data_IF_524076842022
#
_entry.id   IF_524076842022
#
_cell.length_a   1.000
_cell.length_b   1.000
_cell.length_c   1.000
_cell.angle_alpha   90.00
_cell.angle_beta   90.00
_cell.angle_gamma   90.00
#
_symmetry.space_group_name_H-M   'P 1'
#
loop_
_entity.id
_entity.type
_entity.pdbx_description
1 polymer ?
#
# COMPACT_ATOMS: atom_id res chain seq x y z
N UNK A 1 -4.32 -18.99 -25.25
CA UNK A 1 -5.33 -18.02 -25.87
C UNK A 1 -6.45 -18.02 -25.57
N UNK A 2 -6.51 -16.44 -25.02
CA UNK A 2 -8.18 -16.23 -24.20
C UNK A 2 -7.94 -14.60 -23.64
N UNK A 3 -7.58 -13.73 -23.81
CA UNK A 3 -7.47 -12.35 -23.59
C UNK A 3 -9.12 -12.24 -23.26
N UNK A 4 -9.36 -11.68 -22.17
CA UNK A 4 -10.20 -10.92 -21.38
C UNK A 4 -10.23 -9.93 -20.91
N UNK A 5 -10.39 -9.00 -21.98
CA UNK A 5 -10.34 -7.33 -20.70
C UNK A 5 -12.63 -7.20 -21.19
N UNK A 6 -12.31 -6.90 -19.92
CA UNK A 6 -14.49 -6.46 -20.11
C UNK A 6 -13.77 -5.41 -18.83
N UNK A 7 -14.56 -4.54 -19.96
CA UNK A 7 -15.04 -2.55 -19.06
C UNK A 7 -16.15 -2.83 -18.42
N UNK A 8 -15.88 -2.85 -17.57
CA UNK A 8 -17.25 -1.81 -17.19
C UNK A 8 -17.03 -1.11 -15.59
N UNK A 9 -16.90 0.14 -14.66
CA UNK A 9 -17.25 0.99 -13.75
C UNK A 9 -17.60 0.67 -12.63
N UNK A 10 -17.65 1.01 -11.84
CA UNK A 10 -18.14 1.83 -10.76
C UNK A 10 -17.11 3.09 -10.03
N UNK A 11 -17.50 4.57 -10.01
CA UNK A 11 -16.53 5.40 -9.46
C UNK A 11 -16.42 5.60 -7.67
N UNK A 12 -15.65 5.73 -6.95
CA UNK A 12 -15.81 6.48 -5.74
C UNK A 12 -14.32 7.13 -5.34
N UNK A 13 -14.43 8.32 -6.54
CA UNK A 13 -13.17 9.36 -5.65
C UNK A 13 -13.76 9.88 -4.87
N UNK A 14 -13.56 10.13 -3.54
CA UNK A 14 -13.59 10.99 -2.53
C UNK A 14 -12.91 12.26 -2.78
N UNK A 15 -13.27 13.43 -2.97
CA UNK A 15 -12.23 14.83 -3.78
C UNK A 15 -13.29 15.66 -2.06
N UNK A 16 -12.19 15.48 -1.12
CA UNK A 16 -12.10 16.76 0.32
C UNK A 16 -11.91 18.10 -0.27
N UNK A 17 -12.39 18.80 -0.86
CA UNK A 17 -12.10 20.20 -1.23
C UNK A 17 -12.69 21.08 0.27
N UNK A 18 -11.63 22.13 0.71
CA UNK A 18 -12.36 23.26 1.70
C UNK A 18 -12.79 24.42 1.37
N UNK A 19 -14.40 24.27 0.64
CA UNK A 19 -14.70 26.04 0.81
C UNK A 19 -14.96 26.34 2.20
N UNK A 20 -14.69 27.91 2.42
CA UNK A 20 -14.32 28.55 3.83
C UNK A 20 -15.48 28.67 4.19
N UNK A 21 -16.79 28.49 3.94
CA UNK A 21 -17.71 28.42 4.68
C UNK A 21 -18.31 27.58 5.59
N UNK A 22 -18.73 27.36 6.59
CA UNK A 22 -19.22 26.74 7.37
C UNK A 22 -20.60 25.88 6.94
N UNK A 23 -20.61 24.48 7.56
CA UNK A 23 -21.44 23.33 7.32
C UNK A 23 -22.93 23.80 6.70
N UNK A 24 -22.99 23.86 5.46
CA UNK A 24 -24.68 23.82 4.82
C UNK A 24 -24.43 22.57 4.69
N UNK A 25 -25.72 21.79 5.01
CA UNK A 25 -26.41 20.81 5.00
C UNK A 25 -26.78 21.10 3.34
N UNK A 26 -25.91 20.32 2.40
CA UNK A 26 -26.66 20.45 1.28
C UNK A 26 -27.33 19.02 0.97
N UNK A 27 -28.14 18.28 1.75
CA UNK A 27 -29.16 17.09 1.92
C UNK A 27 -30.33 17.09 1.21
N UNK A 28 -30.90 18.62 1.10
CA UNK A 28 -32.48 18.73 0.55
C UNK A 28 -32.26 20.14 -0.67
N UNK A 29 -32.24 19.47 -1.63
CA UNK A 29 -33.29 20.50 -2.85
C UNK A 29 -33.96 19.44 -3.77
N UNK A 30 -35.22 19.98 -3.45
CA UNK A 30 -36.27 19.05 -3.57
C UNK A 30 -35.96 19.62 -5.45
N UNK A 31 -35.56 18.44 -6.09
CA UNK A 31 -36.50 18.16 -7.41
C UNK A 31 -38.13 17.77 -7.14
N UNK A 32 -39.19 18.58 -7.54
CA UNK A 32 -40.40 18.17 -7.67
C UNK A 32 -40.59 17.50 -8.84
N UNK A 33 -40.27 16.08 -9.28
CA UNK A 33 -41.04 15.20 -10.41
C UNK A 33 -42.09 14.93 -9.79
N UNK A 34 -43.43 14.58 -10.35
CA UNK A 34 -44.56 14.25 -9.40
C UNK A 34 -44.44 12.93 -10.74
N UNK A 35 -44.26 11.51 -9.76
CA UNK A 35 -44.98 10.71 -10.34
C UNK A 35 -44.37 9.07 -9.19
N UNK A 36 -45.38 8.58 -8.56
CA UNK A 36 -44.65 7.68 -7.59
C UNK A 36 -44.18 5.95 -7.77
N UNK A 37 -43.43 5.64 -7.32
CA UNK A 37 -42.94 4.58 -7.78
C UNK A 37 -41.96 4.24 -6.68
N UNK A 38 -42.04 2.84 -5.75
CA UNK A 38 -41.24 2.51 -4.95
C UNK A 38 -40.14 1.95 -4.95
N UNK A 39 -38.93 2.42 -4.83
CA UNK A 39 -37.82 1.64 -4.60
C UNK A 39 -37.42 1.09 -3.51
N UNK A 40 -36.88 -0.31 -3.17
CA UNK A 40 -35.82 -0.30 -1.64
C UNK A 40 -34.57 -0.22 -2.25
N UNK A 41 -33.85 0.68 -1.79
CA UNK A 41 -32.27 0.42 -1.30
C UNK A 41 -31.89 0.72 -0.02
N UNK A 42 -31.79 0.33 1.04
CA UNK A 42 -30.17 -0.02 1.13
C UNK A 42 -29.52 0.41 2.15
N UNK A 43 -29.47 0.19 3.94
CA UNK A 43 -28.77 0.90 4.88
C UNK A 43 -27.21 0.67 4.60
N UNK A 44 -26.45 1.13 4.33
CA UNK A 44 -24.83 1.15 4.45
C UNK A 44 -24.92 2.01 5.87
N UNK A 45 -24.38 1.21 6.96
CA UNK A 45 -24.22 1.90 8.27
C UNK A 45 -22.48 2.17 7.66
N UNK A 46 -22.41 3.85 8.01
CA UNK A 46 -21.29 4.70 7.86
C UNK A 46 -20.95 4.91 9.10
N UNK A 47 -19.56 4.68 9.49
CA UNK A 47 -18.66 5.29 11.05
C UNK A 47 -17.23 5.33 11.04
N UNK A 48 -17.13 6.62 10.62
CA UNK A 48 -15.96 7.41 11.03
C UNK A 48 -15.53 8.46 11.85
N UNK A 49 -15.95 8.52 12.86
CA UNK A 49 -15.24 9.95 13.41
C UNK A 49 -14.23 9.77 14.92
N UNK A 50 -13.35 10.39 15.11
CA UNK A 50 -13.11 11.80 15.34
C UNK A 50 -11.64 11.99 15.09
N UNK A 51 -10.84 13.25 14.57
CA UNK A 51 -10.92 14.48 15.40
C UNK A 51 -9.89 15.58 14.52
N UNK A 52 -9.72 16.36 14.46
CA UNK A 52 -9.29 17.80 13.38
C UNK A 52 -7.68 17.91 13.46
N UNK A 53 -6.80 18.10 12.44
CA UNK A 53 -6.55 18.60 11.87
C UNK A 53 -5.93 18.78 10.83
N UNK A 54 -5.93 20.17 9.62
CA UNK A 54 -5.82 19.72 8.74
C UNK A 54 -4.37 18.84 8.23
N UNK A 55 -4.44 18.28 7.25
CA UNK A 55 -3.28 17.57 6.10
C UNK A 55 -4.46 16.80 5.19
N UNK A 56 -4.32 16.71 3.51
CA UNK A 56 -5.09 16.23 2.58
C UNK A 56 -4.76 14.90 2.88
N UNK A 57 -5.56 13.95 3.39
CA UNK A 57 -5.55 12.36 2.39
C UNK A 57 -6.14 12.61 1.34
N UNK A 58 -4.97 12.40 0.13
CA UNK A 58 -5.23 11.86 -1.24
C UNK A 58 -5.09 10.43 -1.39
N UNK A 59 -6.75 10.02 -1.60
CA UNK A 59 -7.17 8.74 -1.83
C UNK A 59 -7.08 8.32 -3.63
N UNK A 60 -6.69 7.91 -3.63
CA UNK A 60 -6.10 7.11 -5.04
C UNK A 60 -6.77 5.93 -5.00
N UNK A 61 -7.25 5.61 -6.61
CA UNK A 61 -8.14 4.21 -6.71
C UNK A 61 -7.19 3.63 -7.77
N UNK A 62 -6.47 2.97 -7.93
CA UNK A 62 -5.50 2.50 -9.14
C UNK A 62 -5.94 0.79 -9.77
N UNK A 63 -6.65 0.86 -10.64
CA UNK A 63 -7.11 -0.05 -11.16
C UNK A 63 -6.32 -1.16 -12.27
N UNK A 64 -6.30 -2.46 -11.78
CA UNK A 64 -6.41 -3.68 -12.47
C UNK A 64 -4.51 -3.23 -12.67
N UNK A 65 -3.49 -4.46 -11.24
CA UNK A 65 -2.45 -4.57 -11.44
C UNK A 65 -2.29 -6.21 -11.93
N UNK A 66 -1.32 -6.46 -12.92
CA UNK A 66 -1.33 -7.80 -13.34
C UNK A 66 0.10 -7.71 -12.86
N UNK A 67 -0.22 -9.02 -12.04
CA UNK A 67 1.11 -9.83 -11.50
C UNK A 67 1.89 -10.11 -12.67
N UNK A 68 3.00 -9.52 -12.28
CA UNK A 68 4.52 -9.77 -12.92
C UNK A 68 4.84 -11.32 -13.41
N UNK A 69 5.15 -12.41 -14.12
CA UNK A 69 5.55 -13.60 -13.58
C UNK A 69 7.17 -13.19 -13.86
N UNK A 70 7.99 -13.18 -13.32
CA UNK A 70 9.05 -13.38 -13.15
C UNK A 70 9.90 -13.01 -11.65
N UNK A 71 10.78 -14.24 -11.00
CA UNK A 71 11.34 -14.22 -10.05
C UNK A 71 12.73 -13.33 -9.87
N UNK A 72 12.44 -11.91 -9.27
CA UNK A 72 14.04 -11.30 -9.68
C UNK A 72 14.44 -11.72 -8.42
N UNK A 73 15.53 -11.01 -8.35
CA UNK A 73 16.80 -11.73 -7.01
C UNK A 73 16.15 -10.58 -6.01
N UNK A 74 16.57 -11.35 -5.03
CA UNK A 74 16.23 -10.39 -3.25
C UNK A 74 16.78 -8.39 -4.02
N UNK A 75 15.55 -7.77 -3.55
CA UNK A 75 15.94 -6.26 -4.09
C UNK A 75 16.81 -5.85 -3.52
N UNK A 76 17.91 -5.83 -4.42
CA UNK A 76 19.32 -4.73 -4.53
C UNK A 76 19.17 -3.84 -4.77
N UNK A 77 19.27 -2.43 -3.65
CA UNK A 77 18.95 -1.55 -4.08
C UNK A 77 20.30 -1.10 -5.46
N UNK A 78 19.95 -0.47 -6.51
CA UNK A 78 20.99 -0.41 -7.44
C UNK A 78 21.97 0.78 -7.63
N UNK A 79 21.88 1.78 -6.46
CA UNK A 79 23.05 2.85 -6.13
C UNK A 79 24.31 2.33 -5.31
N UNK A 80 24.43 1.37 -4.84
CA UNK A 80 25.74 1.02 -4.17
C UNK A 80 26.69 -0.18 -4.89
N UNK A 81 27.02 0.06 -6.12
CA UNK A 81 28.03 -0.52 -6.17
C UNK A 81 29.01 -1.83 -5.63
N UNK A 82 29.58 -1.34 -4.52
CA UNK A 82 30.38 -1.42 -3.24
C UNK A 82 28.94 -2.36 -1.60
N UNK A 83 28.89 -2.41 -1.81
CA UNK A 83 27.80 -3.14 -0.56
C UNK A 83 26.39 -3.15 -1.01
N UNK A 84 25.59 -3.88 -2.11
CA UNK A 84 24.60 -3.49 -2.16
C UNK A 84 24.00 -3.54 -1.38
N UNK A 85 22.79 -3.13 -0.83
CA UNK A 85 21.75 -3.04 -0.04
C UNK A 85 20.19 -3.69 -0.68
N UNK A 86 19.59 -4.35 0.67
CA UNK A 86 18.81 -4.80 0.24
C UNK A 86 17.31 -3.91 0.66
N UNK A 87 16.22 -3.19 -0.19
CA UNK A 87 15.48 -3.12 0.25
C UNK A 87 14.89 -3.19 1.70
N UNK A 88 14.57 -2.14 2.37
CA UNK A 88 14.10 -2.43 3.54
C UNK A 88 12.31 -3.11 3.74
N UNK A 89 12.38 -4.04 4.22
CA UNK A 89 10.84 -4.83 4.79
C UNK A 89 10.27 -3.15 5.67
N UNK A 90 9.03 -2.77 5.19
CA UNK A 90 8.56 -1.64 6.11
C UNK A 90 6.94 -2.20 6.82
N UNK A 91 6.47 -3.46 6.07
CA UNK A 91 5.04 -3.80 6.38
C UNK A 91 5.14 -5.33 6.08
N UNK A 92 4.95 -6.24 6.81
CA UNK A 92 4.26 -7.42 6.91
C UNK A 92 2.58 -7.45 7.29
N UNK A 93 1.76 -8.29 6.11
CA UNK A 93 0.56 -8.37 6.35
C UNK A 93 0.64 -10.07 6.15
N UNK A 94 -0.21 -10.73 6.89
CA UNK A 94 -0.61 -11.88 6.99
C UNK A 94 -1.97 -11.90 6.35
N UNK A 95 -2.17 -13.39 5.01
CA UNK A 95 -2.67 -13.27 4.15
C UNK A 95 -2.64 -14.89 4.29
N UNK A 96 -3.84 -15.42 5.01
CA UNK A 96 -4.06 -17.04 5.13
C UNK A 96 -3.26 -17.40 5.87
N UNK A 97 -3.43 -18.80 6.17
CA UNK A 97 -2.55 -19.56 7.10
C UNK A 97 -0.71 -19.09 6.57
N UNK A 98 -0.51 -19.14 5.23
CA UNK A 98 1.18 -19.77 4.94
C UNK A 98 1.66 -18.10 3.96
N UNK A 99 0.81 -17.71 3.87
CA UNK A 99 1.28 -16.31 2.95
C UNK A 99 1.48 -14.82 3.64
N UNK A 100 1.86 -14.11 3.41
CA UNK A 100 1.96 -12.81 3.56
C UNK A 100 2.64 -11.89 2.95
N UNK A 101 1.50 -10.51 2.52
CA UNK A 101 1.77 -9.19 1.86
C UNK A 101 3.21 -8.48 2.40
N UNK A 102 4.13 -8.83 1.74
CA UNK A 102 5.10 -7.95 2.01
C UNK A 102 6.00 -6.30 1.55
N UNK A 103 5.58 -5.53 2.15
CA UNK A 103 6.09 -3.84 1.62
C UNK A 103 7.62 -3.93 1.74
N UNK A 104 8.49 -3.26 0.34
CA UNK A 104 9.48 -3.38 0.14
C UNK A 104 9.89 -2.01 -0.27
N UNK A 105 10.80 -1.47 0.00
CA UNK A 105 11.45 -0.20 -0.50
C UNK A 105 12.80 0.09 -0.67
N UNK A 106 13.07 0.71 -1.66
CA UNK A 106 14.90 1.09 -1.28
C UNK A 106 14.49 2.45 -0.57
N UNK A 107 15.44 2.89 0.07
CA UNK A 107 15.82 3.91 1.02
C UNK A 107 16.43 5.39 0.21
N UNK A 108 15.94 6.73 0.68
CA UNK A 108 16.41 7.70 0.10
C UNK A 108 16.20 7.98 -1.10
N UNK A 109 14.79 7.50 -1.55
CA UNK A 109 14.35 8.23 -3.01
C UNK A 109 12.78 8.36 -2.79
N UNK A 110 12.07 9.70 -3.10
CA UNK A 110 11.12 10.01 -2.81
C UNK A 110 10.92 11.74 -2.87
N UNK A 111 9.68 12.05 -2.83
CA UNK A 111 9.49 13.51 -2.39
C UNK A 111 10.31 14.05 -1.06
N UNK A 112 11.24 15.11 -1.33
CA UNK A 112 11.28 15.58 -0.15
C UNK A 112 12.82 15.58 0.50
N UNK A 113 13.36 14.37 -1.02
CA UNK A 113 14.61 14.01 -0.54
C UNK A 113 15.91 14.16 -1.73
N UNK A 114 17.27 14.02 -1.37
CA UNK A 114 18.43 14.21 -2.63
C UNK A 114 17.67 13.53 -4.09
N UNK A 115 17.58 12.24 -3.91
CA UNK A 115 16.90 11.19 -4.84
C UNK A 115 15.36 11.42 -5.12
N UNK A 116 14.63 11.05 -6.08
CA UNK A 116 13.58 11.25 -6.52
C UNK A 116 13.16 9.77 -6.62
N UNK A 117 13.96 8.98 -7.69
CA UNK A 117 13.58 7.97 -8.41
C UNK A 117 13.44 6.55 -7.78
N UNK A 118 13.21 6.23 -6.82
CA UNK A 118 12.48 4.82 -6.35
C UNK A 118 12.71 3.98 -6.84
N UNK A 119 14.05 2.97 -7.23
CA UNK A 119 13.88 1.87 -8.33
C UNK A 119 12.98 0.55 -7.45
N UNK A 120 12.89 -0.09 -6.47
CA UNK A 120 12.00 -0.37 -5.95
C UNK A 120 10.80 -0.14 -4.84
N UNK A 121 9.78 -0.64 -5.10
CA UNK A 121 8.73 0.00 -4.03
C UNK A 121 7.46 -0.67 -4.32
N UNK A 122 7.75 -2.13 -3.79
CA UNK A 122 6.54 -2.92 -4.33
C UNK A 122 5.60 -3.51 -3.14
N UNK A 123 4.39 -4.65 -3.27
CA UNK A 123 4.12 -5.23 -2.60
C UNK A 123 4.00 -6.42 -3.18
N UNK A 124 4.61 -7.70 -2.15
CA UNK A 124 5.35 -8.76 -2.43
C UNK A 124 4.49 -9.70 -1.86
N UNK A 125 4.88 -10.87 -2.17
CA UNK A 125 4.18 -12.46 -1.64
C UNK A 125 5.02 -13.08 -0.98
N UNK A 126 5.11 -13.30 0.17
CA UNK A 126 5.76 -14.61 0.92
C UNK A 126 5.31 -15.71 1.31
N UNK A 127 5.90 -16.70 0.94
CA UNK A 127 5.29 -18.22 0.92
C UNK A 127 6.28 -19.20 1.62
N UNK A 128 5.29 -19.49 2.98
CA UNK A 128 5.73 -20.11 4.16
C UNK A 128 5.37 -21.44 3.83
N UNK A 129 4.44 -22.05 3.35
CA UNK A 129 3.61 -23.39 3.21
C UNK A 129 4.58 -24.36 2.87
N UNK A 130 5.90 -24.00 1.80
CA UNK A 130 7.06 -25.05 1.61
C UNK A 130 8.12 -24.96 2.73
N UNK A 131 8.80 -24.16 2.96
CA UNK A 131 9.57 -23.68 3.80
C UNK A 131 10.15 -24.02 5.03
N UNK A 132 11.20 -24.45 5.47
CA UNK A 132 11.90 -24.76 6.77
C UNK A 132 11.50 -24.24 7.49
N UNK A 133 10.53 -24.23 8.65
CA UNK A 133 10.81 -23.79 10.18
C UNK A 133 12.08 -24.12 10.88
N UNK A 134 12.38 -22.81 11.27
CA UNK A 134 13.34 -22.40 11.99
C UNK A 134 13.26 -21.91 13.29
N UNK A 135 12.81 -22.73 14.14
CA UNK A 135 11.90 -22.72 15.28
C UNK A 135 12.65 -23.63 16.04
N UNK A 136 13.18 -23.44 17.15
CA UNK A 136 13.88 -24.34 18.17
C UNK A 136 15.31 -24.51 18.28
N UNK A 137 16.01 -25.37 18.87
CA UNK A 137 17.35 -25.11 19.10
C UNK A 137 18.11 -25.22 18.16
N UNK A 138 18.05 -25.68 16.76
CA UNK A 138 18.85 -26.28 16.16
C UNK A 138 19.29 -25.35 14.88
N UNK A 139 18.10 -23.92 14.76
CA UNK A 139 18.95 -22.53 14.19
C UNK A 139 18.59 -21.44 15.07
N UNK A 140 17.77 -21.69 15.58
CA UNK A 140 17.25 -20.41 16.60
C UNK A 140 18.01 -20.76 18.16
N UNK A 141 19.00 -20.76 18.12
CA UNK A 141 19.94 -20.96 19.34
C UNK A 141 21.07 -19.85 19.23
N UNK A 142 21.70 -19.31 20.63
CA UNK A 142 22.71 -18.61 20.81
C UNK A 142 23.95 -19.45 19.72
N UNK A 143 24.47 -19.00 19.01
CA UNK A 143 25.58 -19.28 17.99
C UNK A 143 25.07 -20.39 17.39
N UNK A 144 24.05 -20.42 17.16
CA UNK A 144 23.50 -21.56 15.61
C UNK A 144 23.68 -20.60 14.53
N UNK A 145 23.65 -21.23 13.33
CA UNK A 145 24.02 -20.59 12.15
C UNK A 145 22.56 -21.66 10.59
N UNK A 146 22.40 -20.45 10.13
CA UNK A 146 21.48 -20.95 8.58
C UNK A 146 22.38 -21.12 7.80
N UNK A 147 23.89 -20.78 7.52
CA UNK A 147 24.45 -20.89 6.89
C UNK A 147 25.94 -22.07 6.81
N UNK A 148 26.19 -22.32 5.94
CA UNK A 148 27.25 -23.17 5.67
C UNK A 148 28.41 -22.62 6.55
N UNK A 149 28.87 -21.35 6.58
CA UNK A 149 30.16 -20.54 7.31
C UNK A 149 29.46 -19.14 7.67
N UNK A 150 30.26 -18.10 8.47
CA UNK A 150 29.75 -16.97 8.33
C UNK A 150 30.42 -16.28 6.68
N UNK A 151 29.55 -15.24 6.68
CA UNK A 151 29.81 -14.43 5.13
C UNK A 151 29.57 -15.38 4.23
N UNK A 152 29.39 -16.81 4.61
CA UNK A 152 29.25 -17.17 2.88
C UNK A 152 27.98 -17.21 1.93
N UNK A 153 27.18 -16.73 2.46
CA UNK A 153 25.77 -16.60 1.81
C UNK A 153 25.09 -17.56 1.65
N UNK A 154 25.64 -19.07 1.86
CA UNK A 154 24.82 -20.34 1.39
C UNK A 154 24.11 -20.52 2.59
N UNK A 155 23.29 -21.02 2.31
CA UNK A 155 22.14 -21.87 2.80
C UNK A 155 22.57 -22.62 3.18
N UNK A 156 22.38 -24.13 4.62
CA UNK A 156 22.69 -25.18 4.94
C UNK A 156 21.28 -25.62 4.08
N UNK A 157 22.49 -27.34 3.39
CA UNK A 157 21.06 -27.74 2.27
C UNK A 157 19.91 -28.79 2.88
N UNK A 158 19.63 -28.79 4.50
CA UNK A 158 18.30 -28.64 4.93
C UNK A 158 17.28 -27.86 4.77
N UNK A 159 17.92 -26.71 4.71
CA UNK A 159 17.14 -24.86 5.27
C UNK A 159 15.89 -25.15 3.75
N UNK A 160 14.92 -25.15 3.62
CA UNK A 160 14.36 -24.59 2.36
C UNK A 160 14.03 -23.07 2.47
N UNK A 161 14.81 -22.14 1.69
CA UNK A 161 14.22 -20.55 2.06
C UNK A 161 12.35 -20.82 1.38
N UNK A 162 11.58 -19.53 2.42
CA UNK A 162 10.59 -19.43 1.93
C UNK A 162 10.21 -18.74 0.37
N UNK A 163 9.40 -18.58 0.02
CA UNK A 163 9.14 -18.09 -1.93
C UNK A 163 8.79 -16.71 -1.50
N UNK A 164 9.73 -15.95 -2.55
CA UNK A 164 9.25 -14.54 -2.45
C UNK A 164 8.95 -14.59 -4.34
N UNK A 165 7.35 -13.96 -4.27
CA UNK A 165 6.89 -13.81 -5.66
C UNK A 165 6.76 -12.04 -5.37
N UNK A 166 6.93 -11.92 -6.88
CA UNK A 166 6.43 -9.95 -6.89
C UNK A 166 5.25 -10.25 -6.69
N UNK A 167 4.46 -9.14 -6.64
CA UNK A 167 2.95 -8.86 -7.05
C UNK A 167 2.82 -7.74 -7.16
N UNK A 168 2.70 -6.69 -6.62
CA UNK A 168 2.49 -5.26 -7.00
C UNK A 168 3.10 -4.10 -7.37
N UNK A 169 4.07 -3.73 -8.17
CA UNK A 169 4.54 -2.37 -8.12
C UNK A 169 4.01 -0.76 -8.04
N UNK A 170 4.37 -0.54 -7.32
CA UNK A 170 3.81 0.63 -6.51
C UNK A 170 4.19 1.53 -7.38
N UNK A 171 5.50 1.92 -8.15
CA UNK A 171 5.92 2.71 -9.19
C UNK A 171 5.49 2.30 -10.69
N UNK A 172 5.04 1.50 -10.92
CA UNK A 172 4.20 1.41 -12.32
C UNK A 172 3.38 2.76 -12.59
N UNK A 173 4.18 3.37 -14.06
CA UNK A 173 4.24 4.44 -14.00
C UNK A 173 2.87 4.54 -15.05
N UNK A 174 2.10 3.45 -15.51
CA UNK A 174 1.15 3.99 -16.29
C UNK A 174 0.10 3.89 -15.34
N UNK A 175 0.18 3.01 -14.15
CA UNK A 175 -0.97 3.18 -12.57
C UNK A 175 -0.80 4.36 -12.30
N UNK A 176 0.28 4.90 -12.25
CA UNK A 176 0.69 6.38 -11.59
C UNK A 176 -0.08 7.63 -12.34
N UNK A 177 0.19 7.24 -13.53
CA UNK A 177 0.00 8.30 -14.34
C UNK A 177 -1.48 8.99 -14.89
N UNK A 178 -2.34 7.94 -14.46
CA UNK A 178 -3.93 7.61 -14.53
C UNK A 178 -4.38 8.80 -13.66
N UNK A 179 -3.55 9.08 -12.71
CA UNK A 179 -3.69 10.34 -11.40
C UNK A 179 -2.69 11.19 -11.55
N UNK A 180 -1.85 11.61 -12.55
CA UNK A 180 -1.06 12.65 -12.46
C UNK A 180 -0.03 12.14 -11.40
N UNK A 181 0.09 11.34 -10.77
CA UNK A 181 1.08 10.93 -10.16
C UNK A 181 2.70 10.26 -10.94
N UNK A 182 3.55 10.38 -10.44
CA UNK A 182 4.93 9.96 -10.46
C UNK A 182 5.95 9.31 -9.64
N UNK A 183 7.07 8.33 -10.02
CA UNK A 183 8.43 8.06 -9.69
C UNK A 183 9.28 8.33 -10.32
N UNK A 184 10.28 9.17 -9.69
CA UNK A 184 11.45 10.12 -9.88
C UNK A 184 10.48 11.22 -10.67
N UNK A 185 12.02 12.02 -11.11
CA UNK A 185 11.56 13.36 -11.48
C UNK A 185 11.50 14.76 -10.74
N UNK A 186 10.84 15.83 -11.06
CA UNK A 186 10.72 16.94 -10.31
C UNK A 186 10.29 16.69 -8.80
N UNK A 187 11.41 17.18 -8.07
CA UNK A 187 10.31 17.48 -6.26
C UNK A 187 9.11 18.44 -6.41
N UNK A 188 7.77 17.72 -6.84
CA UNK A 188 6.59 18.67 -6.94
C UNK A 188 5.48 17.10 -6.11
N UNK A 189 4.21 17.66 -5.79
CA UNK A 189 3.24 17.25 -4.68
C UNK A 189 2.88 16.04 -5.27
N UNK A 190 3.03 15.72 -6.78
CA UNK A 190 2.90 14.67 -7.34
C UNK A 190 3.70 13.47 -7.29
N UNK A 191 5.04 13.61 -6.79
CA UNK A 191 6.33 13.08 -6.61
C UNK A 191 5.62 11.79 -5.72
N UNK A 192 5.91 10.43 -5.74
CA UNK A 192 5.51 9.38 -4.79
C UNK A 192 6.64 10.22 -3.04
N UNK A 193 6.02 9.83 -2.28
CA UNK A 193 6.78 9.99 -1.40
C UNK A 193 7.97 8.49 -0.75
N UNK A 194 8.97 8.71 -0.28
CA UNK A 194 9.59 7.93 0.18
C UNK A 194 8.95 6.63 0.94
N UNK A 195 8.80 6.77 2.50
CA UNK A 195 8.31 6.23 2.98
C UNK A 195 6.59 5.53 2.71
N UNK A 196 6.78 3.81 2.81
CA UNK A 196 5.57 4.00 2.68
C UNK A 196 5.15 2.32 3.87
N UNK A 197 4.31 2.62 4.89
CA UNK A 197 4.59 1.76 6.12
C UNK A 197 2.83 1.25 6.48
N UNK A 198 2.24 1.15 5.60
CA UNK A 198 0.75 0.43 6.25
C UNK A 198 0.74 -0.40 4.54
N UNK A 199 -0.02 -1.40 5.12
CA UNK A 199 -0.87 -2.74 4.15
C UNK A 199 -1.92 -2.66 4.97
N UNK A 200 -3.32 -2.99 3.81
CA UNK A 200 -4.52 -3.38 4.51
C UNK A 200 -4.86 -4.03 3.30
N UNK A 201 -6.19 -5.17 3.16
CA UNK A 201 -6.44 -5.66 2.31
C UNK A 201 -7.75 -6.11 2.66
N UNK A 202 -8.91 -5.75 1.57
CA UNK A 202 -10.27 -5.63 2.24
C UNK A 202 -11.33 -6.15 0.85
N UNK A 203 -12.58 -6.70 0.69
CA UNK A 203 -13.08 -7.36 -0.18
C UNK A 203 -13.95 -5.76 -1.08
N UNK A 204 -13.77 -6.26 -2.36
CA UNK A 204 -14.03 -5.13 -2.83
C UNK A 204 -15.90 -4.86 -2.91
N UNK A 205 -16.66 -6.36 -2.70
CA UNK A 205 -17.98 -6.62 -2.50
C UNK A 205 -18.34 -5.76 -1.21
N UNK A 206 -17.44 -5.79 0.10
CA UNK A 206 -17.76 -4.93 0.99
C UNK A 206 -18.40 -6.84 2.25
N UNK A 207 -18.59 -7.58 1.81
CA UNK A 207 -18.60 -8.62 2.48
C UNK A 207 -17.43 -9.67 2.85
N UNK A 208 -17.70 -10.85 1.99
CA UNK A 208 -16.14 -12.05 2.69
C UNK A 208 -15.39 -11.97 1.55
N UNK A 209 -15.51 -11.19 0.28
CA UNK A 209 -14.66 -11.24 -1.31
C UNK A 209 -14.53 -12.36 -1.92
N UNK A 210 -16.40 -12.81 -2.00
CA UNK A 210 -16.88 -14.27 -2.74
C UNK A 210 -16.98 -14.06 -4.12
N UNK A 211 -16.51 -12.83 -4.88
CA UNK A 211 -16.42 -12.45 -6.31
C UNK A 211 -15.05 -12.66 -6.62
N UNK A 212 -13.48 -12.66 -5.64
CA UNK A 212 -12.28 -12.53 -5.55
C UNK A 212 -11.85 -11.76 -6.32
N UNK A 213 -12.34 -10.11 -6.19
CA UNK A 213 -12.05 -8.80 -6.11
C UNK A 213 -11.46 -8.46 -5.11
N UNK A 214 -10.40 -7.70 -4.89
CA UNK A 214 -9.83 -7.37 -3.17
C UNK A 214 -9.37 -5.81 -3.42
N UNK A 215 -9.56 -5.16 -2.53
CA UNK A 215 -8.66 -3.57 -2.15
C UNK A 215 -7.79 -3.64 -1.45
N UNK A 216 -6.45 -3.35 -2.53
CA UNK A 216 -5.07 -3.70 -1.31
C UNK A 216 -4.50 -2.03 -1.44
N UNK A 217 -4.53 -1.48 0.16
CA UNK A 217 -4.22 -0.36 0.30
C UNK A 217 -2.99 -0.25 0.91
N UNK A 218 -2.47 1.09 0.51
CA UNK A 218 -1.03 0.85 1.22
C UNK A 218 -1.10 2.31 1.51
N UNK A 219 -0.34 3.20 2.47
CA UNK A 219 -0.33 4.97 3.07
C UNK A 219 1.05 4.98 3.19
N UNK A 220 1.70 5.96 2.92
CA UNK A 220 2.47 6.84 3.40
C UNK A 220 2.26 7.86 4.06
N UNK A 221 2.72 7.75 5.40
CA UNK A 221 3.47 8.45 6.36
C UNK A 221 4.54 9.61 5.97
N UNK A 222 4.00 11.06 6.24
CA UNK A 222 4.52 12.31 5.77
C UNK A 222 5.92 12.75 6.80
N UNK A 223 6.40 11.95 7.79
CA UNK A 223 7.17 12.00 8.90
C UNK A 223 7.09 13.74 9.57
N UNK A 224 5.95 13.92 9.31
CA UNK A 224 5.04 15.48 9.62
C UNK A 224 6.51 16.32 9.23
N UNK A 225 7.00 16.07 7.81
CA UNK A 225 7.59 16.97 7.15
C UNK A 225 6.44 18.02 6.63
N UNK A 226 6.77 19.48 7.71
CA UNK A 226 5.75 20.40 6.55
C UNK A 226 6.20 21.70 7.06
N UNK A 227 6.04 23.08 6.46
CA UNK A 227 6.55 24.17 6.57
C UNK A 227 5.52 25.04 7.55
N UNK A 228 4.33 24.70 7.74
CA UNK A 228 2.93 24.89 8.57
C UNK A 228 2.41 23.86 10.06
N UNK A 229 3.66 23.60 10.50
CA UNK A 229 2.90 22.34 11.39
C UNK A 229 2.76 23.33 12.92
N UNK A 230 1.73 22.85 13.96
CA UNK A 230 1.61 22.73 14.91
C UNK A 230 1.49 21.20 15.86
N UNK A 231 1.75 21.31 17.33
CA UNK A 231 1.74 20.66 17.89
C UNK A 231 1.41 20.99 19.47
N UNK A 232 1.08 20.23 20.30
CA UNK A 232 0.60 20.76 21.67
C UNK A 232 -0.76 21.78 21.45
N UNK A 233 -1.96 21.28 20.96
CA UNK A 233 -3.27 21.65 20.79
C UNK A 233 -3.12 23.06 20.42
N UNK A 234 -2.23 23.35 19.39
CA UNK A 234 -1.71 23.93 18.34
C UNK A 234 -1.54 25.34 19.23
N UNK A 235 -0.52 25.05 20.58
CA UNK A 235 0.20 25.81 21.23
C UNK A 235 1.63 26.50 20.63
N UNK A 236 2.02 26.01 20.19
CA UNK A 236 3.82 25.69 19.61
C UNK A 236 3.57 25.16 17.91
N UNK A 237 4.06 25.88 17.25
CA UNK A 237 4.47 25.74 15.95
C UNK A 237 6.04 25.44 15.26
N UNK A 238 6.01 24.61 14.18
CA UNK A 238 7.28 24.26 13.34
C UNK A 238 7.39 24.22 12.02
N UNK A 239 8.35 24.29 11.85
CA UNK A 239 8.67 24.43 10.09
C UNK A 239 9.86 22.92 10.18
N UNK A 240 9.64 22.21 9.33
CA UNK A 240 10.28 21.15 9.11
C UNK A 240 12.20 21.80 8.37
N UNK A 241 12.78 21.45 8.75
CA UNK A 241 14.29 22.47 7.94
C UNK A 241 14.05 21.76 6.84
N UNK A 242 13.76 20.13 6.18
CA UNK A 242 13.59 20.58 4.34
C UNK A 242 13.56 21.73 3.61
N UNK A 243 12.37 22.31 4.26
CA UNK A 243 11.78 23.47 3.24
C UNK A 243 10.75 22.76 2.32
N UNK A 244 10.47 21.64 2.69
CA UNK A 244 9.22 20.89 2.27
C UNK A 244 7.85 20.54 2.70
N UNK A 245 6.48 20.48 1.81
CA UNK A 245 5.59 19.88 2.75
C UNK A 245 5.24 18.95 1.46
N UNK A 246 4.94 17.83 2.51
CA UNK A 246 5.12 16.45 2.13
C UNK A 246 3.06 16.03 2.41
N UNK A 247 2.06 15.66 1.83
CA UNK A 247 0.98 15.05 1.77
C UNK A 247 1.03 13.75 2.27
N UNK A 248 0.22 13.05 3.35
CA UNK A 248 0.31 11.59 3.37
C UNK A 248 -0.65 11.19 2.05
N UNK A 249 0.03 10.10 1.48
CA UNK A 249 -0.56 9.65 -0.07
C UNK A 249 -1.27 8.20 0.22
N UNK A 250 -2.51 8.17 -0.20
CA UNK A 250 -2.82 7.06 -0.08
C UNK A 250 -3.08 6.37 -1.58
N UNK A 251 -2.44 4.64 -1.69
CA UNK A 251 -2.70 4.37 -2.74
C UNK A 251 -3.63 3.34 -2.80
N UNK A 252 -4.54 2.70 -3.32
CA UNK A 252 -6.02 1.45 -3.63
C UNK A 252 -5.84 1.34 -4.59
N UNK A 253 -5.81 -0.53 -4.07
CA UNK A 253 -5.29 -1.20 -5.91
C UNK A 253 -6.43 -2.03 -5.82
N UNK A 254 -7.04 -1.85 -7.29
CA UNK A 254 -8.09 -2.91 -7.26
C UNK A 254 -7.66 -4.44 -8.00
N UNK A 255 -7.17 -5.69 -7.10
CA UNK A 255 -7.19 -6.53 -7.94
C UNK A 255 -7.91 -7.82 -7.74
N UNK A 256 -7.46 -9.10 -8.48
CA UNK A 256 -8.29 -10.05 -8.74
C UNK A 256 -7.49 -11.15 -8.09
N UNK A 257 -8.03 -11.94 -6.96
CA UNK A 257 -7.14 -13.22 -6.45
C UNK A 257 -7.60 -14.54 -7.47
N UNK A 258 -6.49 -14.96 -6.97
CA UNK A 258 -6.72 -16.56 -7.59
C UNK A 258 -8.50 -17.16 -6.76
N UNK A 259 -9.03 -17.49 -8.05
CA UNK A 259 -10.34 -17.95 -7.60
C UNK A 259 -10.26 -18.96 -5.97
N UNK A 260 -11.16 -18.53 -5.67
CA UNK A 260 -11.25 -19.13 -3.88
C UNK A 260 -10.75 -18.22 -3.04
N UNK A 261 -8.98 -18.10 -3.59
CA UNK A 261 -8.56 -17.14 -2.62
C UNK A 261 -8.71 -16.68 -0.98
N UNK A 262 -8.79 -17.12 -0.06
CA UNK A 262 -8.93 -16.79 1.30
C UNK A 262 -8.08 -16.31 2.14
N UNK A 263 -7.53 -15.05 1.71
CA UNK A 263 -6.49 -14.19 2.26
C UNK A 263 -6.86 -14.19 3.58
N UNK A 264 -8.75 -14.52 4.32
CA UNK A 264 -8.76 -14.39 6.26
C UNK A 264 -9.65 -15.41 6.14
N UNK A 265 -9.78 -15.70 7.57
CA UNK A 265 -10.76 -17.36 7.59
C UNK A 265 -11.79 -16.84 7.62
N UNK A 266 -13.09 -17.27 7.15
CA UNK A 266 -14.97 -16.64 7.49
C UNK A 266 -15.01 -17.17 9.34
N UNK A 267 -15.24 -15.91 9.56
CA UNK A 267 -16.45 -16.00 11.09
C UNK A 267 -15.76 -15.45 12.40
N UNK A 268 -14.64 -14.36 12.12
CA UNK A 268 -13.92 -13.71 13.47
C UNK A 268 -14.82 -12.24 13.22
N UNK A 269 -16.23 -12.19 13.00
CA UNK A 269 -17.19 -11.17 13.43
C UNK A 269 -17.90 -11.44 14.47
#
# INVERSE_FOLDING_TARGET
MALAALDMGLWVGLRFVRDGDGMRDWGREKRRDGTGGRKKRGSGQWFAACGTNSHTLSLYTLNEATAKNHPPPPPIQPTKKTNPRTAGQSEILAVGSDQFLILSRDSDFGHGLDGSLSNYRQIDVFDISDATSLNGRTYDSRGSSITTAPDSGILKSDIKPALYCPFLDINDAAQLAKFGLHNGGAQDAALLNEKWESLAIVPVDGKIGDDDWWFVITISDNDFITQNGTFNFGKNTFKDASGYDLDSQALVYKIKLPEHSRPFVRGQD
#
